data_IF_644571484869
#
_entry.id   IF_644571484869
#
_cell.length_a   1.000
_cell.length_b   1.000
_cell.length_c   1.000
_cell.angle_alpha   90.00
_cell.angle_beta   90.00
_cell.angle_gamma   90.00
#
_symmetry.space_group_name_H-M   'P 1'
#
loop_
_entity.id
_entity.type
_entity.pdbx_description
1 polymer ?
#
# COMPACT_ATOMS: atom_id res chain seq x y z
N UNK A 1 -47.78 54.23 20.16
CA UNK A 1 -48.80 53.77 20.73
C UNK A 1 -49.59 52.79 20.98
N UNK A 2 -49.16 52.34 22.56
CA UNK A 2 -48.42 51.14 23.16
C UNK A 2 -46.75 50.96 22.85
N UNK A 3 -45.79 51.02 23.61
CA UNK A 3 -45.76 49.77 24.64
C UNK A 3 -46.24 48.49 24.69
N UNK A 4 -45.72 47.80 25.23
CA UNK A 4 -45.08 47.96 26.71
C UNK A 4 -44.18 46.83 27.45
N UNK A 5 -43.07 46.88 28.06
CA UNK A 5 -42.34 46.28 29.01
C UNK A 5 -42.14 44.77 29.45
N UNK A 6 -41.14 44.01 29.95
CA UNK A 6 -40.79 44.54 31.18
C UNK A 6 -39.57 43.00 31.17
N UNK A 7 -38.46 42.62 32.09
CA UNK A 7 -38.04 43.42 33.22
C UNK A 7 -36.18 42.82 33.01
N UNK A 8 -35.36 43.61 33.56
CA UNK A 8 -35.16 43.65 35.30
C UNK A 8 -34.62 42.37 35.72
N UNK A 9 -33.22 42.15 36.44
CA UNK A 9 -32.03 42.72 36.81
C UNK A 9 -30.70 41.82 37.11
N UNK A 10 -30.22 42.33 37.83
CA UNK A 10 -28.85 42.30 39.16
C UNK A 10 -27.26 41.74 38.84
N UNK A 11 -26.25 41.90 39.25
CA UNK A 11 -24.92 41.97 39.49
C UNK A 11 -24.49 40.73 40.03
N UNK A 12 -23.13 40.27 39.99
CA UNK A 12 -22.14 40.66 40.64
C UNK A 12 -20.82 39.76 40.30
N UNK A 13 -19.59 40.69 40.58
CA UNK A 13 -18.35 40.44 39.80
C UNK A 13 -17.23 38.74 39.86
N UNK A 14 -17.23 38.90 38.80
CA UNK A 14 -15.99 37.78 38.69
C UNK A 14 -14.65 38.29 38.14
N UNK A 15 -14.08 38.96 39.14
CA UNK A 15 -12.79 39.38 39.05
C UNK A 15 -11.41 38.39 39.35
N UNK A 16 -10.94 38.40 37.31
CA UNK A 16 -9.83 37.53 37.11
C UNK A 16 -8.85 38.03 36.13
N UNK A 17 -7.75 38.73 36.11
CA UNK A 17 -6.77 39.13 35.76
C UNK A 17 -5.96 38.39 34.38
N UNK A 18 -6.32 39.20 33.52
CA UNK A 18 -5.62 39.01 32.32
C UNK A 18 -4.18 39.57 31.97
N UNK A 19 -3.34 38.84 32.01
CA UNK A 19 -2.03 39.33 31.91
C UNK A 19 -1.58 39.95 30.63
N UNK A 20 -1.54 41.04 30.05
CA UNK A 20 -0.60 40.96 28.87
C UNK A 20 0.65 40.90 29.40
N UNK A 21 1.18 39.39 28.25
CA UNK A 21 2.85 39.32 28.24
C UNK A 21 2.66 40.15 27.21
N UNK A 22 4.38 41.15 27.01
CA UNK A 22 5.15 41.70 26.35
C UNK A 22 6.28 41.29 26.23
N UNK A 23 6.25 40.08 25.22
CA UNK A 23 7.72 39.51 25.28
C UNK A 23 8.64 40.55 23.89
N UNK A 24 9.32 41.75 24.38
CA UNK A 24 9.85 42.57 23.33
C UNK A 24 11.36 42.26 23.67
N UNK A 25 11.36 41.13 22.50
CA UNK A 25 12.64 40.67 22.44
C UNK A 25 13.87 41.96 22.23
N UNK A 26 14.26 42.28 22.61
CA UNK A 26 15.91 43.10 22.88
C UNK A 26 16.94 42.22 22.27
N UNK A 27 17.32 41.98 20.92
CA UNK A 27 18.54 41.26 21.18
C UNK A 27 19.86 42.23 20.64
N UNK A 28 19.71 42.57 21.89
CA UNK A 28 21.53 43.35 22.30
C UNK A 28 22.44 42.04 22.47
N UNK A 29 22.91 41.54 21.19
CA UNK A 29 24.44 41.07 21.08
C UNK A 29 25.26 41.30 21.88
N UNK A 30 24.93 40.65 22.99
CA UNK A 30 27.04 40.84 23.50
C UNK A 30 27.80 40.39 23.24
N UNK A 31 28.67 40.43 22.76
CA UNK A 31 29.58 39.62 21.72
C UNK A 31 30.83 38.39 22.75
N UNK A 32 30.22 37.75 23.62
CA UNK A 32 31.17 36.68 24.36
C UNK A 32 32.15 36.15 23.91
N UNK A 33 33.14 36.61 23.93
CA UNK A 33 34.47 36.54 23.52
C UNK A 33 34.93 35.25 23.63
N UNK A 34 35.79 34.81 22.77
CA UNK A 34 35.93 33.21 22.28
C UNK A 34 36.43 32.49 23.53
N UNK A 35 37.11 32.72 24.40
CA UNK A 35 37.27 32.06 25.59
C UNK A 35 36.27 31.68 26.71
N UNK A 36 35.15 32.37 26.90
CA UNK A 36 34.00 32.49 27.48
C UNK A 36 33.30 31.66 27.19
N UNK A 37 32.81 31.62 25.55
CA UNK A 37 32.39 30.90 25.37
C UNK A 37 32.39 29.37 25.16
N UNK A 38 33.99 29.35 24.70
CA UNK A 38 34.68 27.77 25.32
C UNK A 38 34.40 26.99 26.56
N UNK A 39 34.75 28.39 27.26
CA UNK A 39 34.03 27.48 29.03
C UNK A 39 32.51 26.93 29.35
N UNK A 40 32.20 28.10 28.18
CA UNK A 40 30.52 27.95 28.76
C UNK A 40 30.18 26.22 27.83
N UNK A 41 30.70 26.02 26.62
CA UNK A 41 30.52 25.07 25.82
C UNK A 41 31.68 24.16 26.65
N UNK A 42 32.53 23.84 27.41
CA UNK A 42 33.03 22.95 28.32
C UNK A 42 32.24 22.48 29.63
N UNK A 43 31.80 23.63 30.47
CA UNK A 43 30.81 23.35 31.23
C UNK A 43 29.60 21.96 30.66
N UNK A 44 28.74 22.45 29.83
CA UNK A 44 28.02 21.62 29.78
C UNK A 44 28.42 20.67 28.51
N UNK A 45 29.87 20.19 28.22
CA UNK A 45 30.17 18.99 27.67
C UNK A 45 30.55 18.44 29.54
N UNK A 46 31.15 19.00 30.01
CA UNK A 46 30.89 18.00 31.82
C UNK A 46 29.18 17.73 32.47
N UNK A 47 28.40 19.04 31.93
CA UNK A 47 27.13 18.67 32.81
C UNK A 47 26.13 16.99 31.57
N UNK A 48 26.95 16.98 30.76
CA UNK A 48 27.05 15.55 29.70
C UNK A 48 27.32 14.20 30.38
N UNK A 49 28.30 14.72 31.51
CA UNK A 49 28.60 13.14 32.50
C UNK A 49 28.02 13.21 33.64
N UNK A 50 26.61 13.83 33.95
CA UNK A 50 25.97 13.67 34.86
C UNK A 50 25.38 12.37 34.98
N UNK A 51 25.46 11.32 35.65
CA UNK A 51 24.44 10.16 35.53
C UNK A 51 23.34 9.96 35.05
N UNK A 52 22.57 11.08 36.14
CA UNK A 52 20.86 10.79 35.54
C UNK A 52 20.83 11.21 34.08
N UNK A 53 21.71 11.72 33.22
CA UNK A 53 21.01 11.49 31.91
C UNK A 53 20.99 10.64 30.70
N UNK A 54 20.94 9.02 31.50
CA UNK A 54 20.89 8.01 30.94
C UNK A 54 20.22 6.56 31.61
N UNK A 55 19.05 6.82 32.69
CA UNK A 55 18.73 6.18 33.46
C UNK A 55 17.56 5.86 33.13
N UNK A 56 16.70 6.79 32.46
CA UNK A 56 15.25 6.73 31.53
C UNK A 56 15.59 5.73 30.22
N UNK A 57 17.01 5.80 29.68
CA UNK A 57 16.79 4.62 28.75
C UNK A 57 17.37 3.17 28.73
N UNK A 58 16.73 3.06 30.53
CA UNK A 58 17.12 1.85 31.12
C UNK A 58 16.16 0.72 30.76
N UNK A 59 15.36 1.14 29.42
CA UNK A 59 14.21 0.36 29.58
C UNK A 59 14.90 -0.83 28.64
N UNK A 60 15.42 -2.23 29.62
CA UNK A 60 15.94 -3.21 29.40
C UNK A 60 15.58 -3.93 28.35
N UNK A 61 16.56 -4.02 27.51
CA UNK A 61 17.33 -4.88 25.99
C UNK A 61 16.56 -6.47 26.19
N UNK A 62 16.56 -7.27 27.50
CA UNK A 62 15.73 -8.30 27.97
C UNK A 62 14.31 -8.15 27.82
N UNK A 63 13.45 -6.96 28.01
CA UNK A 63 12.14 -6.63 27.93
C UNK A 63 11.74 -6.66 26.50
N UNK A 64 12.59 -5.65 25.44
CA UNK A 64 12.75 -5.64 24.31
C UNK A 64 12.57 -7.04 23.38
N UNK A 65 13.43 -7.98 23.89
CA UNK A 65 14.08 -9.33 23.23
C UNK A 65 12.66 -10.26 23.86
N UNK A 66 11.92 -10.27 24.92
CA UNK A 66 10.80 -11.15 25.26
C UNK A 66 10.11 -10.89 24.42
N UNK A 67 9.55 -9.43 24.18
CA UNK A 67 8.20 -9.46 23.48
C UNK A 67 8.75 -9.85 21.86
N UNK A 68 9.66 -9.69 21.33
CA UNK A 68 10.17 -9.90 20.25
C UNK A 68 10.46 -11.25 20.19
N UNK A 69 11.09 -12.46 20.93
CA UNK A 69 11.25 -13.59 20.46
C UNK A 69 10.53 -14.32 20.08
N UNK A 70 9.28 -14.35 20.47
CA UNK A 70 8.04 -15.28 19.80
C UNK A 70 7.39 -14.97 18.36
N UNK A 71 9.08 -14.89 17.80
CA UNK A 71 8.43 -14.71 16.11
C UNK A 71 9.71 -15.73 15.45
N UNK A 72 10.66 -16.36 15.81
CA UNK A 72 11.68 -16.98 15.49
C UNK A 72 10.80 -18.88 15.51
N UNK A 73 9.96 -19.01 16.30
CA UNK A 73 9.33 -20.30 16.24
C UNK A 73 8.14 -20.21 15.53
N UNK A 74 7.78 -19.44 15.16
CA UNK A 74 6.13 -19.32 15.34
C UNK A 74 5.47 -19.76 13.44
N UNK A 75 6.37 -20.09 12.29
CA UNK A 75 6.38 -20.08 11.54
C UNK A 75 5.39 -21.35 11.12
N UNK A 76 5.19 -21.99 11.71
CA UNK A 76 4.11 -23.61 11.92
C UNK A 76 2.92 -23.61 12.54
N UNK A 77 2.57 -22.86 12.82
CA UNK A 77 1.14 -22.29 12.75
C UNK A 77 -0.19 -22.38 14.17
N UNK A 78 -1.17 -22.26 13.72
CA UNK A 78 -2.75 -23.22 14.56
C UNK A 78 -3.39 -21.34 15.58
N UNK A 79 -3.41 -20.28 14.98
CA UNK A 79 -5.06 -19.90 14.94
C UNK A 79 -5.57 -19.57 16.24
N UNK A 80 -5.17 -20.03 17.35
CA UNK A 80 -5.73 -20.07 18.81
C UNK A 80 -5.64 -18.33 19.57
N UNK A 81 -3.76 -18.40 19.74
CA UNK A 81 -3.65 -17.44 20.95
C UNK A 81 -3.26 -15.79 20.17
N UNK A 82 -3.46 -15.90 18.46
CA UNK A 82 -3.08 -14.80 17.66
C UNK A 82 -4.12 -13.23 18.48
N UNK A 83 -4.78 -13.21 19.53
CA UNK A 83 -5.43 -12.01 19.54
C UNK A 83 -4.83 -11.16 20.86
N UNK A 84 -4.17 -12.31 22.00
CA UNK A 84 -3.44 -12.31 22.42
C UNK A 84 -2.04 -11.82 22.63
N UNK A 85 -1.35 -12.09 21.67
CA UNK A 85 0.04 -12.09 21.14
C UNK A 85 0.03 -10.76 20.67
N UNK A 86 -0.77 -10.46 19.29
CA UNK A 86 -1.41 -8.84 19.05
C UNK A 86 -1.19 -8.21 20.23
N UNK A 87 -2.43 -8.44 21.21
CA UNK A 87 -2.22 -7.32 21.58
C UNK A 87 -1.19 -7.07 22.52
N UNK A 88 -0.35 -8.05 22.91
CA UNK A 88 1.40 -7.56 23.83
C UNK A 88 2.20 -6.80 22.88
N UNK A 89 1.57 -7.02 21.53
CA UNK A 89 2.45 -6.09 20.98
C UNK A 89 2.42 -5.01 20.19
N UNK A 90 0.98 -4.45 21.41
CA UNK A 90 0.78 -3.12 20.93
C UNK A 90 1.35 -2.38 21.25
N UNK A 91 1.75 -0.85 21.00
CA UNK A 91 2.63 0.37 21.41
C UNK A 91 2.59 0.65 22.90
N UNK A 92 3.31 0.55 23.82
CA UNK A 92 2.85 1.47 25.18
C UNK A 92 3.53 2.25 25.02
N UNK A 93 2.63 3.74 25.36
CA UNK A 93 2.80 4.75 25.54
C UNK A 93 4.07 5.13 26.18
N UNK A 94 4.19 4.72 27.28
CA UNK A 94 5.27 5.25 28.59
C UNK A 94 7.03 4.19 27.92
N UNK A 95 7.00 3.42 27.33
CA UNK A 95 8.22 3.14 26.91
C UNK A 95 8.41 2.51 25.51
N UNK A 96 7.81 2.75 24.87
CA UNK A 96 8.10 2.77 23.28
C UNK A 96 8.20 4.24 22.36
N UNK A 97 9.10 3.96 21.18
CA UNK A 97 9.28 5.26 21.30
C UNK A 97 7.87 5.92 19.76
N UNK A 98 7.90 7.34 19.98
CA UNK A 98 6.80 7.49 18.98
C UNK A 98 6.87 7.68 17.69
N UNK A 99 5.64 7.74 17.08
CA UNK A 99 6.54 7.76 15.19
C UNK A 99 5.61 8.98 15.10
N UNK A 100 6.41 9.83 14.17
CA UNK A 100 6.69 10.94 13.21
C UNK A 100 6.03 10.67 12.07
N UNK A 101 5.02 11.37 11.71
CA UNK A 101 4.71 11.71 10.41
C UNK A 101 5.16 12.91 9.59
N UNK A 102 5.79 12.71 8.30
CA UNK A 102 6.80 13.69 7.68
C UNK A 102 6.12 13.97 6.49
N UNK A 103 5.67 15.08 5.62
CA UNK A 103 5.31 15.56 4.52
C UNK A 103 6.16 15.03 3.69
N UNK A 104 6.53 14.56 2.62
CA UNK A 104 7.54 14.53 1.84
C UNK A 104 6.77 14.72 0.21
N UNK A 105 7.55 14.73 -0.76
CA UNK A 105 7.27 15.23 -1.99
C UNK A 105 7.40 14.07 -2.67
N UNK A 106 6.07 13.46 -3.19
CA UNK A 106 5.61 12.21 -3.98
C UNK A 106 6.61 11.67 -4.74
N UNK A 107 6.26 10.73 -4.11
CA UNK A 107 7.49 9.22 -5.62
C UNK A 107 9.17 9.71 -4.66
N UNK A 108 8.80 10.42 -3.36
CA UNK A 108 10.22 10.09 -2.81
C UNK A 108 10.59 9.24 -1.55
N UNK A 109 9.55 8.75 -1.30
CA UNK A 109 9.50 8.28 -0.18
C UNK A 109 10.34 7.13 0.12
N UNK A 110 10.68 6.01 -0.55
CA UNK A 110 11.22 4.69 -0.49
C UNK A 110 12.56 5.26 -0.96
N UNK A 111 12.86 6.09 -1.55
CA UNK A 111 14.16 6.77 -1.96
C UNK A 111 14.84 7.97 -0.36
N UNK A 112 13.82 8.42 0.00
CA UNK A 112 13.97 8.96 1.62
C UNK A 112 14.19 7.87 2.70
N UNK A 113 13.65 6.98 2.75
CA UNK A 113 13.75 5.87 3.74
C UNK A 113 15.09 4.91 3.57
N UNK A 114 15.35 4.85 2.09
CA UNK A 114 17.05 4.15 2.28
C UNK A 114 18.32 5.34 2.29
N UNK A 115 18.23 6.74 1.93
CA UNK A 115 18.81 7.67 2.13
C UNK A 115 19.25 7.93 4.01
N UNK A 116 17.97 7.76 4.26
CA UNK A 116 18.31 8.10 6.34
C UNK A 116 18.83 6.87 6.46
N UNK A 117 18.51 5.19 6.15
CA UNK A 117 18.98 4.36 6.32
C UNK A 117 20.79 4.31 6.04
N UNK A 118 21.06 4.83 5.31
CA UNK A 118 22.68 4.72 4.49
C UNK A 118 22.61 6.02 5.45
N UNK A 119 22.30 7.40 5.79
CA UNK A 119 22.95 8.05 6.42
C UNK A 119 23.27 7.82 8.39
N UNK A 120 22.27 7.00 8.75
CA UNK A 120 22.43 6.02 10.60
C UNK A 120 23.51 5.38 10.18
N UNK A 121 23.98 4.32 9.25
CA UNK A 121 25.18 3.56 8.95
C UNK A 121 26.62 4.25 9.30
N UNK A 122 26.42 5.21 8.25
CA UNK A 122 27.36 6.05 8.26
C UNK A 122 27.50 6.71 9.37
N UNK A 123 27.20 7.79 9.91
CA UNK A 123 27.14 8.38 10.80
C UNK A 123 27.66 7.29 11.75
N UNK A 124 26.96 6.13 12.14
CA UNK A 124 27.32 5.18 13.49
C UNK A 124 28.98 4.55 13.15
N UNK A 125 29.22 4.74 11.93
CA UNK A 125 30.69 4.04 11.82
C UNK A 125 31.45 5.55 12.08
N UNK A 126 31.20 7.37 12.22
CA UNK A 126 31.38 7.84 12.29
C UNK A 126 31.10 8.32 13.45
N UNK A 127 30.80 7.48 14.59
CA UNK A 127 30.86 7.41 16.27
C UNK A 127 29.78 8.67 16.41
N UNK A 128 28.89 9.01 15.54
CA UNK A 128 28.05 10.54 15.68
C UNK A 128 26.30 9.47 15.75
N UNK A 129 25.83 8.83 16.10
CA UNK A 129 24.74 7.69 15.35
C UNK A 129 23.26 8.82 15.62
N UNK A 130 22.92 8.46 14.31
CA UNK A 130 21.54 8.98 14.60
C UNK A 130 20.52 8.10 15.65
N UNK A 131 20.10 8.97 16.43
CA UNK A 131 18.53 8.78 17.41
C UNK A 131 17.41 8.47 17.32
N UNK A 132 17.13 7.96 16.17
CA UNK A 132 16.25 7.39 15.59
C UNK A 132 16.36 5.64 15.45
N UNK A 133 14.69 5.18 15.98
CA UNK A 133 14.61 3.81 15.85
C UNK A 133 14.39 2.76 14.54
N UNK A 134 13.72 3.56 13.89
CA UNK A 134 13.09 3.11 12.41
C UNK A 134 12.20 4.20 11.15
N UNK A 135 12.59 3.83 10.38
CA UNK A 135 11.96 4.73 9.27
C UNK A 135 11.31 3.92 8.37
N UNK A 136 9.87 4.21 7.81
CA UNK A 136 9.09 3.49 7.01
C UNK A 136 8.41 4.26 5.80
N UNK A 137 7.53 4.12 4.98
CA UNK A 137 6.46 4.68 4.26
C UNK A 137 5.52 3.36 3.88
N UNK A 138 4.37 3.89 4.22
CA UNK A 138 3.46 2.95 3.88
C UNK A 138 2.70 3.16 2.17
N UNK A 139 2.69 1.98 1.40
CA UNK A 139 2.11 2.32 -0.07
C UNK A 139 0.97 2.90 -0.12
N UNK A 140 -0.14 3.02 0.99
CA UNK A 140 -0.94 3.27 0.93
C UNK A 140 -1.07 4.76 1.18
N UNK A 141 -0.37 5.56 1.69
CA UNK A 141 -0.07 6.70 2.11
C UNK A 141 0.68 7.57 1.43
N UNK A 142 1.01 8.16 0.15
CA UNK A 142 1.58 8.92 -1.38
C UNK A 142 1.84 10.24 -0.38
N UNK A 143 3.32 10.25 -0.27
CA UNK A 143 3.92 11.49 0.18
C UNK A 143 3.97 11.75 1.33
N UNK A 144 4.02 10.73 2.20
CA UNK A 144 4.26 10.54 3.58
C UNK A 144 5.72 9.37 3.92
N UNK A 145 6.58 10.21 5.04
CA UNK A 145 7.29 9.40 5.69
C UNK A 145 7.06 8.83 7.01
N UNK A 146 7.49 7.81 7.88
CA UNK A 146 6.78 8.00 9.13
C UNK A 146 8.33 7.43 9.97
N UNK A 147 8.63 8.05 11.25
CA UNK A 147 10.11 7.57 11.51
C UNK A 147 9.92 7.86 13.19
N UNK A 148 10.39 6.94 13.35
CA UNK A 148 10.24 6.27 15.12
C UNK A 148 11.62 7.09 15.69
N UNK A 149 11.22 7.71 16.85
CA UNK A 149 12.07 8.31 17.66
C UNK A 149 11.53 9.50 18.49
N UNK A 150 11.66 8.66 20.16
CA UNK A 150 11.51 9.69 21.38
C UNK A 150 11.53 10.47 21.37
N UNK A 151 12.38 11.59 20.25
CA UNK A 151 12.28 13.03 20.87
C UNK A 151 12.03 13.69 18.94
N UNK A 152 11.45 14.83 19.09
CA UNK A 152 11.55 15.52 17.63
C UNK A 152 12.29 16.18 17.02
N UNK A 153 13.37 16.15 18.10
CA UNK A 153 14.63 16.87 17.73
C UNK A 153 15.23 15.41 17.07
N UNK A 154 15.51 14.75 17.28
CA UNK A 154 16.20 13.38 16.66
C UNK A 154 15.77 13.07 15.05
N UNK A 155 13.92 13.25 15.35
CA UNK A 155 13.59 13.23 13.80
C UNK A 155 14.35 14.10 12.67
N UNK A 156 14.18 15.55 13.07
CA UNK A 156 14.89 16.70 12.50
C UNK A 156 16.28 16.43 12.25
N UNK A 157 17.37 16.17 13.21
CA UNK A 157 18.45 15.64 12.88
C UNK A 157 18.38 14.67 11.85
N UNK A 158 17.55 13.58 12.04
CA UNK A 158 17.66 12.37 10.70
C UNK A 158 17.19 12.82 9.19
N UNK A 159 16.33 14.09 9.27
CA UNK A 159 16.26 14.92 8.12
C UNK A 159 17.08 16.23 7.87
N UNK A 160 17.73 16.39 8.74
CA UNK A 160 18.92 17.68 8.22
C UNK A 160 20.08 16.92 7.04
N UNK A 161 19.77 18.23 5.93
CA UNK A 161 20.47 17.97 4.53
C UNK A 161 19.57 17.39 3.81
N UNK A 162 18.60 17.00 4.16
CA UNK A 162 17.45 15.75 3.15
C UNK A 162 16.81 16.68 1.87
N UNK A 163 16.44 15.99 0.73
CA UNK A 163 15.89 16.69 -0.12
C UNK A 163 14.40 16.31 -0.38
N UNK A 164 13.97 16.96 -0.93
CA UNK A 164 12.02 16.67 -0.48
C UNK A 164 11.36 16.75 0.69
N UNK A 165 12.02 17.21 1.40
CA UNK A 165 11.45 17.05 3.18
C UNK A 165 10.29 18.32 3.47
N UNK A 166 9.51 18.52 3.80
CA UNK A 166 8.34 19.60 4.25
C UNK A 166 8.09 19.60 5.59
N UNK A 167 9.66 20.19 6.04
CA UNK A 167 10.25 20.45 7.41
C UNK A 167 8.94 21.03 8.16
N UNK A 168 7.93 21.89 7.88
CA UNK A 168 7.30 22.54 8.51
C UNK A 168 5.50 21.45 8.52
N UNK A 169 6.01 20.22 7.83
CA UNK A 169 4.77 19.45 7.63
C UNK A 169 4.72 18.02 8.55
N UNK A 170 5.27 18.19 9.58
CA UNK A 170 5.99 17.21 10.55
C UNK A 170 4.85 17.14 11.74
N UNK A 171 4.15 15.96 11.63
CA UNK A 171 3.08 15.60 12.98
C UNK A 171 3.70 14.65 13.71
N UNK A 172 3.27 14.32 15.15
CA UNK A 172 3.07 13.16 16.02
C UNK A 172 2.00 12.22 15.44
N UNK A 173 2.26 10.99 15.15
CA UNK A 173 0.91 10.17 15.09
C UNK A 173 0.50 9.62 16.49
N UNK A 174 -0.70 10.07 16.46
CA UNK A 174 -1.85 9.36 17.85
C UNK A 174 -1.55 7.45 17.82
N UNK A 175 -1.51 7.85 18.98
CA UNK A 175 -1.01 5.88 20.16
C UNK A 175 -2.11 5.17 18.87
N UNK A 176 -3.26 5.63 18.89
CA UNK A 176 -4.25 4.88 18.79
C UNK A 176 -4.33 4.65 17.43
N UNK A 177 -2.97 5.46 16.40
CA UNK A 177 -3.01 5.19 14.38
C UNK A 177 -2.09 4.62 14.40
N UNK A 178 -0.86 4.27 15.41
CA UNK A 178 0.49 4.24 15.49
C UNK A 178 0.18 2.53 14.32
N UNK A 179 -0.32 1.54 14.85
CA UNK A 179 -0.56 0.32 14.31
C UNK A 179 -0.87 0.77 12.53
N UNK A 180 -2.14 1.41 12.62
CA UNK A 180 -2.30 1.77 11.43
C UNK A 180 -1.37 2.61 10.31
N UNK A 181 -0.17 2.97 10.69
CA UNK A 181 0.62 3.46 9.83
C UNK A 181 1.49 1.90 9.40
N UNK A 182 1.43 1.03 10.09
CA UNK A 182 2.41 0.00 9.68
C UNK A 182 1.62 -0.94 9.07
N UNK A 183 0.03 -0.80 9.71
CA UNK A 183 -0.63 -1.77 8.64
C UNK A 183 -1.10 -2.09 7.26
N UNK A 184 -0.38 -2.93 6.36
CA UNK A 184 -0.54 -3.09 5.28
C UNK A 184 -1.41 -3.99 5.37
N UNK A 185 -2.40 -2.98 5.06
CA UNK A 185 -4.08 -3.59 4.07
C UNK A 185 -3.89 -4.13 3.04
N UNK A 186 -3.47 -5.59 3.49
CA UNK A 186 -3.70 -6.49 1.77
C UNK A 186 -4.68 -6.05 1.27
N UNK A 187 -5.06 -5.49 -0.01
CA UNK A 187 -5.57 -5.65 -1.05
C UNK A 187 -5.99 -7.17 -1.31
N UNK A 188 -5.89 -7.86 -0.60
CA UNK A 188 -6.60 -9.30 -0.79
C UNK A 188 -7.89 -8.40 -1.84
N UNK A 189 -7.80 -7.89 -3.15
CA UNK A 189 -8.93 -8.22 -3.97
C UNK A 189 -9.16 -9.87 -3.42
N UNK A 190 -9.86 -10.01 -2.79
CA UNK A 190 -10.52 -11.78 -2.78
C UNK A 190 -11.64 -11.85 -3.79
N UNK A 191 -11.21 -12.09 -4.93
CA UNK A 191 -11.75 -12.33 -5.91
C UNK A 191 -12.34 -14.07 -5.60
N UNK A 192 -13.43 -13.83 -4.83
CA UNK A 192 -14.09 -15.26 -4.69
C UNK A 192 -13.71 -16.23 -5.49
N UNK A 193 -13.43 -17.51 -5.79
CA UNK A 193 -13.69 -18.29 -6.82
C UNK A 193 -14.91 -18.27 -6.86
N UNK A 194 -15.33 -18.39 -8.50
CA UNK A 194 -16.98 -17.65 -9.23
C UNK A 194 -17.17 -16.90 -9.16
N UNK A 195 -16.22 -15.57 -9.02
CA UNK A 195 -17.05 -13.65 -8.81
C UNK A 195 -16.67 -13.01 -10.26
N UNK A 196 -17.10 -12.17 -10.27
CA UNK A 196 -16.49 -11.21 -11.51
C UNK A 196 -15.19 -10.49 -11.37
N UNK A 197 -14.74 -10.04 -12.80
CA UNK A 197 -13.39 -9.13 -12.92
C UNK A 197 -13.82 -8.42 -14.43
N UNK A 198 -13.18 -7.38 -14.54
CA UNK A 198 -13.78 -7.09 -15.63
C UNK A 198 -12.14 -6.15 -16.22
N UNK A 199 -11.73 -6.62 -17.41
CA UNK A 199 -10.92 -6.60 -17.75
C UNK A 199 -9.97 -4.87 -17.85
N UNK A 200 -8.65 -4.14 -17.68
CA UNK A 200 -8.70 -3.09 -17.82
C UNK A 200 -7.71 -2.97 -19.24
N UNK A 201 -6.89 -4.03 -19.61
CA UNK A 201 -6.05 -3.68 -20.76
C UNK A 201 -5.74 -4.82 -22.25
N UNK A 202 -5.60 -4.59 -22.84
CA UNK A 202 -5.34 -5.50 -24.15
C UNK A 202 -6.86 -5.79 -24.72
N UNK A 203 -6.48 -6.86 -25.60
CA UNK A 203 -7.41 -7.34 -26.40
C UNK A 203 -8.63 -7.24 -26.17
N UNK A 204 -8.94 -7.60 -24.53
CA UNK A 204 -10.35 -7.88 -23.76
C UNK A 204 -10.66 -6.42 -23.32
N UNK A 205 -9.94 -5.41 -23.34
CA UNK A 205 -10.27 -4.17 -22.15
C UNK A 205 -11.76 -3.93 -22.43
N UNK A 206 -12.25 -3.59 -21.51
CA UNK A 206 -13.70 -3.39 -20.93
C UNK A 206 -14.73 -5.13 -20.72
N UNK A 207 -13.91 -5.91 -21.26
CA UNK A 207 -14.78 -7.17 -21.72
C UNK A 207 -14.99 -7.55 -20.00
N UNK A 208 -15.92 -8.46 -19.48
CA UNK A 208 -16.34 -8.89 -18.61
C UNK A 208 -16.04 -10.74 -18.38
N UNK A 209 -15.31 -11.13 -16.97
CA UNK A 209 -14.38 -11.99 -16.87
C UNK A 209 -15.35 -12.94 -15.92
N UNK A 210 -15.25 -14.41 -15.67
CA UNK A 210 -15.65 -14.83 -14.27
C UNK A 210 -14.44 -15.65 -14.16
N UNK A 211 -14.10 -15.41 -12.50
CA UNK A 211 -13.02 -15.63 -12.00
C UNK A 211 -13.17 -17.29 -11.68
N UNK A 212 -11.70 -18.17 -12.08
CA UNK A 212 -12.00 -19.31 -11.83
C UNK A 212 -10.78 -19.46 -10.49
N UNK A 213 -9.78 -19.33 -10.76
CA UNK A 213 -8.69 -19.59 -9.78
C UNK A 213 -8.00 -17.74 -9.29
N UNK A 214 -7.30 -18.22 -8.36
CA UNK A 214 -6.46 -16.85 -7.85
C UNK A 214 -5.19 -17.54 -7.77
N UNK A 215 -4.09 -17.47 -8.07
CA UNK A 215 -2.56 -17.22 -7.25
C UNK A 215 -2.10 -16.27 -6.65
N UNK A 216 -2.14 -16.50 -5.78
CA UNK A 216 -1.43 -15.00 -4.77
C UNK A 216 0.24 -15.40 -4.88
N UNK A 217 0.60 -16.52 -4.94
CA UNK A 217 1.96 -16.36 -4.96
C UNK A 217 2.48 -15.69 -6.48
N UNK A 218 1.93 -15.50 -7.71
CA UNK A 218 2.04 -15.43 -8.84
C UNK A 218 1.74 -14.25 -8.94
N UNK A 219 0.93 -13.37 -8.10
CA UNK A 219 -0.07 -12.55 -7.90
C UNK A 219 -0.96 -12.19 -9.42
N UNK A 220 -1.72 -13.48 -9.88
CA UNK A 220 -2.08 -13.57 -11.00
C UNK A 220 -3.77 -14.15 -10.64
N UNK A 221 -5.08 -13.62 -12.00
CA UNK A 221 -5.99 -14.47 -11.46
C UNK A 221 -6.03 -15.35 -12.66
N UNK A 222 -6.78 -16.21 -12.84
CA UNK A 222 -7.30 -17.11 -13.76
C UNK A 222 -8.78 -16.69 -14.31
N UNK A 223 -9.12 -16.36 -15.28
CA UNK A 223 -10.85 -16.18 -15.68
C UNK A 223 -11.26 -17.01 -16.65
N UNK A 224 -12.52 -17.13 -16.99
CA UNK A 224 -12.75 -17.11 -18.14
C UNK A 224 -13.68 -16.35 -18.85
N UNK A 225 -13.43 -16.04 -20.35
CA UNK A 225 -13.66 -14.90 -20.94
C UNK A 225 -14.35 -15.35 -22.62
N UNK A 226 -15.61 -14.67 -22.47
CA UNK A 226 -16.00 -14.89 -23.87
C UNK A 226 -15.07 -14.53 -25.06
N UNK A 227 -14.57 -15.43 -25.85
CA UNK A 227 -13.17 -14.98 -26.48
C UNK A 227 -13.87 -13.97 -27.77
N UNK A 228 -12.55 -13.61 -28.28
CA UNK A 228 -12.29 -12.76 -29.16
C UNK A 228 -11.89 -13.73 -30.62
N UNK A 229 -12.04 -14.39 -30.96
CA UNK A 229 -11.67 -15.71 -32.27
C UNK A 229 -11.34 -14.72 -33.40
N UNK A 230 -10.06 -14.05 -34.71
CA UNK A 230 -10.39 -14.02 -35.65
C UNK A 230 -10.26 -15.19 -37.13
N UNK A 231 -11.88 -15.83 -37.78
CA UNK A 231 -11.97 -16.51 -38.52
C UNK A 231 -11.54 -15.98 -39.62
N UNK A 232 -11.07 -15.08 -39.94
CA UNK A 232 -10.90 -14.24 -40.76
C UNK A 232 -10.15 -14.71 -42.03
N UNK A 233 -10.24 -15.19 -43.61
CA UNK A 233 -8.94 -15.98 -44.09
C UNK A 233 -8.21 -14.55 -44.62
N UNK A 234 -6.80 -14.65 -44.52
CA UNK A 234 -5.78 -13.63 -44.76
C UNK A 234 -4.88 -14.11 -45.84
N UNK A 235 -4.69 -15.24 -46.47
CA UNK A 235 -4.05 -16.07 -47.04
C UNK A 235 -4.08 -15.37 -48.35
N UNK A 236 -5.19 -14.28 -48.80
CA UNK A 236 -5.66 -13.86 -50.01
C UNK A 236 -5.04 -12.53 -50.31
N UNK A 237 -4.54 -11.46 -49.30
CA UNK A 237 -4.13 -10.51 -48.74
C UNK A 237 -2.00 -11.02 -49.18
N UNK A 238 -1.06 -9.96 -49.40
CA UNK A 238 0.07 -9.75 -49.39
C UNK A 238 0.39 -9.73 -47.55
N UNK A 239 1.92 -10.60 -47.57
CA UNK A 239 1.89 -10.86 -46.07
C UNK A 239 1.76 -9.22 -45.42
N UNK A 240 2.59 -8.31 -45.83
CA UNK A 240 2.33 -7.23 -45.48
C UNK A 240 1.00 -6.55 -45.13
N UNK A 241 0.58 -6.53 -46.10
CA UNK A 241 -1.18 -6.02 -45.52
C UNK A 241 -1.89 -6.89 -44.59
N UNK A 242 -1.13 -8.42 -45.05
CA UNK A 242 -2.05 -9.86 -44.09
C UNK A 242 -1.63 -9.00 -42.49
N UNK A 243 -0.62 -9.17 -41.98
CA UNK A 243 -0.31 -8.88 -40.77
C UNK A 243 -0.88 -7.55 -40.69
N UNK A 244 -1.04 -6.10 -41.74
CA UNK A 244 -1.48 -5.21 -41.00
C UNK A 244 -2.96 -4.60 -40.50
N UNK A 245 -3.55 -6.34 -41.26
CA UNK A 245 -5.38 -6.27 -41.09
C UNK A 245 -5.35 -7.21 -39.92
N UNK A 246 -4.73 -8.32 -39.83
CA UNK A 246 -4.54 -9.31 -38.48
C UNK A 246 -4.30 -8.10 -37.18
N UNK A 247 -3.07 -7.02 -37.00
CA UNK A 247 -2.83 -6.15 -36.11
C UNK A 247 -4.27 -5.20 -35.78
N UNK A 248 -5.46 -5.21 -36.87
CA UNK A 248 -6.18 -4.07 -36.18
C UNK A 248 -7.48 -4.67 -36.17
N UNK A 249 -7.76 -6.41 -36.60
CA UNK A 249 -8.97 -6.83 -35.88
C UNK A 249 -9.29 -6.95 -34.42
N UNK A 250 -10.72 -6.77 -33.93
CA UNK A 250 -10.49 -6.71 -33.11
C UNK A 250 -11.91 -7.37 -33.47
N UNK A 251 -12.15 -9.02 -33.09
CA UNK A 251 -13.37 -9.57 -33.90
C UNK A 251 -14.04 -9.58 -32.62
N UNK A 252 -15.57 -10.07 -33.40
CA UNK A 252 -16.59 -10.10 -32.39
C UNK A 252 -16.90 -11.17 -30.83
N UNK A 253 -16.92 -10.52 -29.81
CA UNK A 253 -17.38 -11.58 -28.46
C UNK A 253 -18.32 -12.93 -28.91
N UNK A 254 -17.58 -14.08 -29.13
CA UNK A 254 -18.36 -15.09 -29.68
C UNK A 254 -17.83 -16.43 -28.41
N UNK A 255 -18.95 -17.17 -27.73
CA UNK A 255 -18.33 -18.56 -27.64
C UNK A 255 -17.69 -19.22 -28.81
N UNK A 256 -16.12 -20.02 -28.32
CA UNK A 256 -15.55 -20.83 -29.64
C UNK A 256 -15.77 -22.19 -29.34
N UNK A 257 -17.01 -23.15 -29.70
CA UNK A 257 -17.11 -24.47 -29.97
C UNK A 257 -16.41 -25.25 -31.48
N UNK A 258 -15.40 -26.12 -31.11
CA UNK A 258 -15.52 -26.37 -32.42
C UNK A 258 -16.55 -27.73 -33.57
N UNK A 259 -17.65 -27.43 -32.95
CA UNK A 259 -18.95 -27.86 -33.30
C UNK A 259 -19.44 -27.01 -34.23
N UNK A 260 -19.48 -25.69 -34.02
CA UNK A 260 -20.06 -24.53 -34.70
C UNK A 260 -19.11 -24.75 -36.46
N UNK A 261 -18.34 -25.58 -36.38
CA UNK A 261 -16.99 -25.18 -37.69
C UNK A 261 -16.83 -26.33 -38.51
N UNK A 262 -16.55 -26.40 -39.98
CA UNK A 262 -16.91 -27.34 -40.29
C UNK A 262 -14.84 -28.43 -40.16
N UNK A 263 -14.59 -29.45 -40.18
CA UNK A 263 -13.49 -30.04 -40.07
C UNK A 263 -12.40 -29.78 -40.70
N UNK A 264 -12.82 -28.89 -41.85
CA UNK A 264 -11.67 -28.53 -43.21
C UNK A 264 -11.45 -26.97 -42.47
N UNK A 265 -11.84 -26.71 -42.04
CA UNK A 265 -11.54 -25.39 -41.35
C UNK A 265 -10.77 -25.37 -39.71
N UNK A 266 -11.46 -25.93 -39.09
CA UNK A 266 -10.80 -26.76 -38.34
C UNK A 266 -9.20 -27.46 -38.18
N UNK A 267 -9.09 -28.01 -39.07
CA UNK A 267 -7.69 -28.65 -39.40
C UNK A 267 -6.73 -27.45 -40.16
N UNK A 268 -7.66 -26.78 -41.43
CA UNK A 268 -6.62 -25.46 -41.33
C UNK A 268 -6.09 -24.49 -40.06
N UNK A 269 -6.71 -24.39 -39.32
CA UNK A 269 -6.69 -23.92 -37.87
C UNK A 269 -5.84 -24.39 -37.51
N UNK A 270 -5.52 -25.87 -37.26
CA UNK A 270 -4.78 -26.63 -36.05
C UNK A 270 -5.46 -26.66 -35.09
N UNK A 271 -6.62 -26.75 -34.80
CA UNK A 271 -7.01 -26.99 -33.69
C UNK A 271 -6.84 -27.92 -32.86
N UNK A 272 -6.06 -28.05 -31.30
CA UNK A 272 -6.11 -28.91 -31.02
C UNK A 272 -6.82 -29.28 -29.61
N UNK A 273 -7.44 -30.89 -30.10
CA UNK A 273 -8.15 -31.18 -28.44
C UNK A 273 -6.75 -31.48 -27.61
N UNK A 274 -7.64 -31.29 -26.61
CA UNK A 274 -6.56 -31.80 -25.06
C UNK A 274 -7.33 -31.78 -24.00
N UNK A 275 -7.19 -32.61 -22.57
CA UNK A 275 -7.55 -32.33 -21.61
C UNK A 275 -6.73 -31.63 -20.79
N UNK A 276 -7.38 -30.40 -19.83
CA UNK A 276 -7.05 -30.06 -18.56
C UNK A 276 -6.82 -30.68 -17.26
N UNK A 277 -6.25 -29.86 -16.42
CA UNK A 277 -5.88 -30.66 -14.44
C UNK A 277 -7.43 -31.03 -14.50
N UNK A 278 -8.33 -30.87 -14.45
CA UNK A 278 -9.75 -31.71 -14.12
C UNK A 278 -10.41 -32.77 -15.13
N UNK A 279 -9.55 -32.86 -15.86
CA UNK A 279 -9.89 -33.77 -16.92
C UNK A 279 -10.86 -33.51 -18.23
N UNK A 280 -11.07 -32.34 -17.58
CA UNK A 280 -12.41 -31.70 -18.65
C UNK A 280 -11.50 -31.14 -20.42
N UNK A 281 -12.90 -31.72 -20.96
CA UNK A 281 -12.11 -31.54 -22.77
C UNK A 281 -11.67 -29.89 -22.87
N UNK A 282 -10.94 -29.89 -23.46
CA UNK A 282 -10.46 -28.33 -23.80
C UNK A 282 -9.72 -28.33 -25.23
N UNK A 283 -9.45 -27.06 -25.58
CA UNK A 283 -9.44 -27.17 -27.37
C UNK A 283 -8.14 -25.74 -27.38
N UNK A 284 -7.26 -25.87 -27.97
CA UNK A 284 -6.08 -24.94 -28.46
C UNK A 284 -6.29 -24.28 -29.59
N UNK A 285 -6.30 -23.06 -30.18
CA UNK A 285 -6.06 -22.35 -31.13
C UNK A 285 -5.60 -20.85 -30.81
N UNK A 286 -4.45 -20.30 -31.79
CA UNK A 286 -3.64 -19.67 -32.17
C UNK A 286 -2.70 -19.66 -30.70
N UNK A 287 -3.04 -20.49 -30.00
CA UNK A 287 -1.60 -20.34 -28.36
C UNK A 287 -3.30 -19.99 -27.00
N UNK A 288 -4.15 -19.48 -27.65
CA UNK A 288 -5.36 -19.38 -26.76
C UNK A 288 -5.84 -21.09 -26.25
N UNK A 289 -6.01 -21.45 -25.08
CA UNK A 289 -6.80 -22.37 -24.48
C UNK A 289 -8.20 -22.00 -23.84
N UNK A 290 -9.36 -22.75 -24.75
CA UNK A 290 -10.49 -22.95 -24.38
C UNK A 290 -11.23 -23.96 -24.24
N UNK A 291 -11.99 -23.97 -22.64
CA UNK A 291 -12.72 -25.13 -21.97
C UNK A 291 -13.98 -25.63 -22.95
N UNK A 292 -14.51 -26.63 -22.41
CA UNK A 292 -15.36 -27.55 -23.24
C UNK A 292 -16.45 -26.77 -23.62
N UNK A 293 -17.07 -25.52 -22.97
CA UNK A 293 -18.45 -25.02 -22.84
C UNK A 293 -17.85 -23.54 -24.43
N UNK A 294 -16.49 -23.49 -24.33
CA UNK A 294 -15.81 -22.44 -25.74
C UNK A 294 -15.54 -21.13 -24.68
N UNK A 295 -15.66 -21.36 -23.67
CA UNK A 295 -14.75 -20.10 -23.14
C UNK A 295 -12.86 -20.01 -22.71
N UNK A 296 -12.52 -18.44 -23.49
CA UNK A 296 -11.18 -18.63 -23.51
C UNK A 296 -10.52 -19.03 -21.64
N UNK A 297 -9.93 -19.29 -20.93
CA UNK A 297 -9.34 -19.95 -19.66
C UNK A 297 -7.97 -19.07 -20.32
N UNK A 298 -7.65 -18.25 -18.86
CA UNK A 298 -6.51 -17.05 -19.26
C UNK A 298 -6.07 -16.60 -17.97
N UNK A 299 -4.65 -16.95 -17.39
CA UNK A 299 -4.43 -16.19 -16.50
C UNK A 299 -4.17 -14.38 -16.60
N UNK A 300 -3.99 -13.48 -16.09
CA UNK A 300 -3.94 -12.14 -15.85
C UNK A 300 -3.41 -11.31 -14.87
N UNK A 301 -2.40 -10.99 -14.34
CA UNK A 301 -1.58 -9.99 -13.42
C UNK A 301 -2.74 -9.31 -13.04
N UNK A 302 -3.16 -9.52 -11.54
CA UNK A 302 -4.13 -8.70 -10.77
C UNK A 302 -4.20 -7.04 -11.00
N UNK A 303 -3.00 -6.43 -11.50
CA UNK A 303 -2.93 -4.73 -11.85
C UNK A 303 -3.48 -4.61 -12.94
N UNK A 304 -4.08 -6.07 -13.82
CA UNK A 304 -4.71 -5.78 -15.05
C UNK A 304 -6.06 -5.86 -15.00
N UNK A 305 -6.62 -6.10 -14.03
CA UNK A 305 -8.19 -6.21 -13.38
C UNK A 305 -8.47 -5.52 -12.87
N UNK A 306 -10.26 -4.99 -12.65
CA UNK A 306 -11.31 -4.71 -12.11
C UNK A 306 -11.78 -5.73 -11.19
N UNK A 307 -11.10 -6.09 -9.84
CA UNK A 307 -11.83 -6.92 -8.68
C UNK A 307 -12.18 -6.39 -7.46
N UNK A 308 -13.39 -7.18 -7.17
CA UNK A 308 -14.85 -6.05 -6.38
C UNK A 308 -15.77 -6.36 -6.50
N UNK A 309 -16.88 -6.40 -5.56
CA UNK A 309 -18.36 -6.54 -5.37
C UNK A 309 -18.90 -5.46 -6.26
N UNK A 310 -18.18 -4.40 -6.79
CA UNK A 310 -18.69 -3.39 -7.85
C UNK A 310 -18.81 -3.71 -9.05
N UNK A 311 -17.51 -4.63 -9.11
CA UNK A 311 -18.11 -5.69 -10.86
C UNK A 311 -18.96 -6.71 -10.85
N UNK A 312 -20.02 -6.20 -12.11
CA UNK A 312 -20.72 -6.35 -12.18
C UNK A 312 -21.29 -6.83 -13.74
N UNK A 313 -21.65 -8.26 -14.34
CA UNK A 313 -21.97 -8.42 -15.59
C UNK A 313 -23.30 -7.77 -16.00
N UNK A 314 -23.60 -7.47 -17.67
CA UNK A 314 -24.72 -6.98 -17.90
C UNK A 314 -25.80 -8.07 -18.44
N UNK A 315 -26.69 -7.52 -18.47
CA UNK A 315 -27.87 -8.60 -19.18
C UNK A 315 -27.15 -9.62 -20.28
N UNK A 316 -26.84 -9.00 -21.30
CA UNK A 316 -26.36 -9.89 -22.53
C UNK A 316 -24.90 -10.45 -22.13
N UNK A 317 -24.39 -10.54 -20.71
CA UNK A 317 -23.18 -11.20 -20.53
C UNK A 317 -23.34 -12.03 -19.76
N UNK A 318 -24.94 -11.97 -18.71
CA UNK A 318 -25.51 -13.31 -18.16
C UNK A 318 -26.07 -14.62 -18.92
N UNK A 319 -26.47 -14.46 -19.85
CA UNK A 319 -26.58 -14.59 -20.73
C UNK A 319 -26.02 -16.08 -21.36
N UNK A 320 -24.86 -15.17 -21.81
CA UNK A 320 -23.86 -16.29 -22.07
C UNK A 320 -23.01 -17.03 -21.26
N UNK A 321 -22.81 -16.77 -20.35
CA UNK A 321 -22.48 -17.04 -18.95
C UNK A 321 -23.40 -18.54 -18.58
N UNK A 322 -24.69 -17.76 -18.31
CA UNK A 322 -26.18 -19.07 -18.06
C UNK A 322 -26.14 -20.16 -19.07
N UNK A 323 -26.51 -19.86 -20.03
CA UNK A 323 -26.46 -20.86 -21.29
C UNK A 323 -25.42 -22.04 -21.52
N UNK A 324 -24.31 -21.93 -20.04
CA UNK A 324 -23.34 -23.51 -20.03
C UNK A 324 -23.76 -24.21 -18.57
N UNK A 325 -24.92 -23.61 -18.30
CA UNK A 325 -24.99 -23.95 -16.61
C UNK A 325 -26.20 -25.09 -16.62
N UNK A 326 -26.71 -25.19 -17.49
CA UNK A 326 -27.94 -26.54 -17.52
C UNK A 326 -27.48 -27.01 -18.97
N UNK A 327 -26.33 -28.02 -19.02
CA UNK A 327 -26.04 -28.94 -19.96
C UNK A 327 -25.43 -29.73 -19.48
#
# INVERSE_FOLDING_TARGET
MAGEDESDDEEDAGRHKKHRHRDEYDDEDEELGEAEAQAMQRQMMQRKKGPDFLHDDEIDEEHFRNRYKTVEDDDEGQNADDEANRNARLPDIKKDPHVWCVKVANGQEQSLCIQILQKFVTLAQQGTPLHVSAVYCNGQAQGFVYIEARKHAFVKEALSGMRGVFHTKMQLVPNTEMVGTVTVLKKTATAMATGWARIKRGKYKGDIAQVVSVDDNKNEVEVRIVPRVDTADYTIYEEGEAKKRRAKAIPVRRIFKPEDYKIDDLVKWEVEETRDEQMENCYIYEGMKFDASGFLKKAFPVKSLQLGSDVKPELDDLKLFEQVLDQ
#
